data_IF_389585637100
#
_entry.id   IF_389585637100
#
_cell.length_a   1.000
_cell.length_b   1.000
_cell.length_c   1.000
_cell.angle_alpha   90.00
_cell.angle_beta   90.00
_cell.angle_gamma   90.00
#
_symmetry.space_group_name_H-M   'P 1'
#
loop_
_entity.id
_entity.type
_entity.pdbx_description
1 polymer ?
#
# COMPACT_ATOMS: atom_id res chain seq x y z
N UNK A 1 -4.83 53.64 -52.73
CA UNK A 1 -3.40 54.45 -52.66
C UNK A 1 -3.09 54.34 -50.84
N UNK A 2 -3.11 53.36 -49.94
CA UNK A 2 -1.13 53.89 -49.70
C UNK A 2 -1.19 54.49 -48.56
N UNK A 3 -0.57 54.69 -47.50
CA UNK A 3 0.47 53.65 -46.81
C UNK A 3 0.02 54.04 -45.18
N UNK A 4 -0.12 53.28 -43.93
CA UNK A 4 0.79 52.99 -42.91
C UNK A 4 1.43 53.90 -42.11
N UNK A 5 0.87 54.17 -41.39
CA UNK A 5 1.43 55.25 -40.01
C UNK A 5 2.22 54.29 -39.01
N UNK A 6 3.38 54.58 -39.86
CA UNK A 6 4.76 53.79 -39.04
C UNK A 6 4.57 54.20 -37.39
N UNK A 7 4.93 53.35 -36.38
CA UNK A 7 5.54 53.55 -35.13
C UNK A 7 7.30 53.60 -35.73
N UNK A 8 7.62 54.81 -35.18
CA UNK A 8 9.01 55.27 -35.29
C UNK A 8 9.88 54.18 -34.17
N UNK A 9 10.57 53.62 -34.54
CA UNK A 9 12.02 53.10 -34.21
C UNK A 9 12.20 52.84 -32.40
N UNK A 10 11.85 52.12 -31.87
CA UNK A 10 12.13 51.70 -30.34
C UNK A 10 13.53 51.25 -30.67
N UNK A 11 14.94 51.26 -30.25
CA UNK A 11 15.94 50.54 -30.59
C UNK A 11 15.87 49.36 -29.45
N UNK A 12 15.94 48.11 -29.46
CA UNK A 12 16.39 47.15 -28.21
C UNK A 12 17.26 47.56 -27.47
N UNK A 13 17.45 47.82 -26.42
CA UNK A 13 18.43 47.44 -25.31
C UNK A 13 18.47 45.91 -24.80
N UNK A 14 19.14 45.24 -24.87
CA UNK A 14 19.89 44.13 -24.33
C UNK A 14 21.06 44.78 -23.75
N UNK A 15 20.53 43.79 -21.89
CA UNK A 15 21.64 44.19 -20.97
C UNK A 15 21.07 45.14 -20.29
N UNK A 16 21.32 44.67 -18.50
CA UNK A 16 21.54 44.07 -17.95
C UNK A 16 21.69 44.35 -16.36
N UNK A 17 21.61 44.06 -15.22
CA UNK A 17 21.44 43.71 -14.02
C UNK A 17 22.12 45.03 -13.30
N UNK A 18 21.34 44.89 -12.15
CA UNK A 18 22.00 46.15 -11.22
C UNK A 18 20.52 46.43 -9.84
N UNK A 19 20.51 45.62 -8.95
CA UNK A 19 19.25 45.57 -7.70
C UNK A 19 20.30 45.40 -6.73
N UNK A 20 21.42 46.19 -5.94
CA UNK A 20 22.29 45.38 -5.03
C UNK A 20 21.09 45.66 -3.61
N UNK A 21 21.65 44.15 -3.11
CA UNK A 21 21.84 44.25 -1.64
C UNK A 21 23.26 44.18 -1.66
N UNK A 22 23.77 44.95 -0.84
CA UNK A 22 24.72 45.11 -0.14
C UNK A 22 25.20 44.21 0.84
N UNK A 23 25.98 42.68 0.88
CA UNK A 23 27.03 42.33 1.40
C UNK A 23 28.42 42.95 1.33
N UNK A 24 28.99 43.62 2.28
CA UNK A 24 30.26 43.71 2.56
C UNK A 24 31.17 43.18 2.32
N UNK A 25 32.16 42.81 1.39
CA UNK A 25 32.88 41.86 0.85
C UNK A 25 34.49 42.48 2.11
N UNK A 26 33.73 41.76 3.63
CA UNK A 26 34.89 41.42 4.23
C UNK A 26 34.66 40.45 5.56
N UNK A 27 33.28 39.96 5.43
CA UNK A 27 33.00 38.42 5.71
C UNK A 27 33.58 37.32 5.83
N UNK A 28 34.86 37.38 6.36
CA UNK A 28 35.87 35.76 6.11
C UNK A 28 35.57 34.96 7.69
N UNK A 29 33.91 35.03 7.18
CA UNK A 29 33.54 34.01 7.83
C UNK A 29 33.49 32.31 7.45
N UNK A 30 33.70 31.86 8.07
CA UNK A 30 33.41 30.52 7.45
C UNK A 30 31.76 30.16 7.42
N UNK A 31 31.05 30.21 6.58
CA UNK A 31 29.67 30.38 6.67
C UNK A 31 29.44 28.45 7.29
N UNK A 32 29.31 28.51 8.63
CA UNK A 32 28.64 27.61 9.51
C UNK A 32 28.78 26.47 8.19
N UNK A 33 29.34 25.52 8.41
CA UNK A 33 28.93 23.93 7.56
C UNK A 33 27.99 23.34 8.52
N UNK A 34 26.34 23.76 8.26
CA UNK A 34 25.99 23.04 8.88
C UNK A 34 26.77 21.27 8.42
N UNK A 35 26.11 20.50 10.19
CA UNK A 35 27.50 19.11 9.52
C UNK A 35 26.31 18.45 8.61
N UNK A 36 26.78 17.86 7.61
CA UNK A 36 25.82 16.94 6.44
C UNK A 36 25.20 15.83 7.27
N UNK A 37 24.02 15.36 7.25
CA UNK A 37 23.65 14.44 8.41
C UNK A 37 24.14 13.42 7.86
N UNK A 38 24.93 12.80 8.68
CA UNK A 38 25.72 11.48 8.30
C UNK A 38 24.69 10.79 8.00
N UNK A 39 24.63 10.66 6.70
CA UNK A 39 23.79 9.86 6.21
C UNK A 39 24.67 7.77 6.35
N UNK A 40 23.42 6.89 6.86
CA UNK A 40 24.37 5.68 7.27
C UNK A 40 24.39 5.23 6.13
N UNK A 41 25.19 4.12 6.17
CA UNK A 41 26.00 3.98 4.83
C UNK A 41 25.43 2.85 3.84
N UNK A 42 24.13 3.42 3.01
CA UNK A 42 22.99 2.75 2.62
C UNK A 42 23.77 1.88 1.14
N UNK A 43 23.76 0.97 0.75
CA UNK A 43 24.32 0.35 -0.75
C UNK A 43 23.84 0.99 -1.60
N UNK A 44 25.04 1.34 -2.65
CA UNK A 44 24.75 2.13 -3.87
C UNK A 44 23.93 0.77 -5.05
N UNK A 45 23.14 1.41 -5.73
CA UNK A 45 22.23 0.46 -6.65
C UNK A 45 23.17 0.01 -7.56
N UNK A 46 24.41 -0.23 -7.92
CA UNK A 46 25.27 -0.93 -8.35
C UNK A 46 25.77 -2.24 -8.26
N UNK A 47 25.45 -2.21 -6.58
CA UNK A 47 25.53 -3.40 -5.69
C UNK A 47 24.28 -4.60 -5.37
N UNK A 48 23.10 -3.86 -5.87
CA UNK A 48 21.80 -4.22 -5.66
C UNK A 48 21.55 -5.28 -6.84
N UNK A 49 21.26 -6.18 -7.27
CA UNK A 49 20.71 -7.00 -8.37
C UNK A 49 19.85 -7.97 -8.15
N UNK A 50 18.15 -7.79 -8.97
CA UNK A 50 17.07 -8.87 -9.00
C UNK A 50 17.79 -10.18 -8.83
N UNK A 51 17.20 -11.04 -7.93
CA UNK A 51 17.80 -12.04 -7.78
C UNK A 51 18.24 -12.34 -6.52
N UNK A 52 18.95 -10.61 -5.90
CA UNK A 52 19.98 -10.48 -4.64
C UNK A 52 19.03 -10.76 -3.60
N UNK A 53 19.73 -10.98 -1.93
CA UNK A 53 19.24 -10.95 -1.05
C UNK A 53 19.29 -9.52 -0.25
N UNK A 54 18.30 -8.94 0.65
CA UNK A 54 18.65 -7.69 0.58
C UNK A 54 17.29 -7.32 1.80
N UNK A 55 18.29 -6.22 2.82
CA UNK A 55 17.41 -5.83 3.73
C UNK A 55 16.52 -4.62 3.69
N UNK A 56 15.36 -4.73 3.69
CA UNK A 56 14.42 -3.54 3.26
C UNK A 56 13.07 -2.88 4.69
N UNK A 57 13.47 -1.68 4.52
CA UNK A 57 12.59 -1.55 5.44
C UNK A 57 10.95 -0.48 4.73
N UNK A 58 10.10 -1.16 4.74
CA UNK A 58 8.87 -1.14 4.17
C UNK A 58 8.09 0.58 4.70
N UNK A 59 7.06 1.32 3.77
CA UNK A 59 6.68 2.88 4.32
C UNK A 59 5.97 2.46 5.66
N UNK A 60 5.29 1.45 6.10
CA UNK A 60 4.85 1.09 7.16
C UNK A 60 5.88 0.89 8.32
N UNK A 61 7.16 0.76 8.28
CA UNK A 61 7.96 0.55 8.95
C UNK A 61 9.00 1.75 9.06
N UNK A 62 8.69 3.10 8.48
CA UNK A 62 9.48 3.90 7.76
C UNK A 62 9.90 4.18 9.39
N UNK A 63 8.66 4.70 10.18
CA UNK A 63 9.11 5.08 11.77
C UNK A 63 10.20 4.44 12.73
N UNK A 64 9.17 3.13 12.86
CA UNK A 64 9.60 1.82 13.35
C UNK A 64 11.21 1.66 13.30
N UNK A 65 11.48 1.39 11.87
CA UNK A 65 13.30 1.12 11.89
C UNK A 65 12.92 -0.61 11.31
N UNK A 66 12.08 -1.12 11.48
CA UNK A 66 11.90 -2.62 11.16
C UNK A 66 12.31 -2.69 9.28
N UNK A 67 13.41 -3.75 10.22
CA UNK A 67 13.83 -4.32 8.53
C UNK A 67 13.27 -5.65 8.12
N UNK A 68 12.78 -6.09 7.12
CA UNK A 68 12.76 -7.26 6.56
C UNK A 68 13.45 -7.80 5.83
N UNK A 69 13.98 -8.94 5.53
CA UNK A 69 14.99 -9.68 4.97
C UNK A 69 13.93 -10.23 3.71
N UNK A 70 14.55 -10.14 2.76
CA UNK A 70 13.63 -11.05 1.27
C UNK A 70 14.65 -10.88 -0.38
N UNK A 71 14.20 -11.39 -1.12
CA UNK A 71 14.85 -11.65 -2.33
C UNK A 71 14.45 -10.54 -3.35
N UNK A 72 14.83 -9.90 -4.30
CA UNK A 72 15.13 -8.36 -5.15
C UNK A 72 14.43 -9.43 -6.70
N UNK A 73 12.82 -8.30 -6.50
CA UNK A 73 12.21 -8.85 -7.75
C UNK A 73 12.47 -7.94 -8.80
N UNK A 74 12.44 -6.22 -8.26
CA UNK A 74 12.66 -5.41 -8.96
C UNK A 74 13.06 -4.23 -8.48
N UNK A 75 14.03 -3.52 -9.17
CA UNK A 75 14.83 -2.37 -8.70
C UNK A 75 13.99 -1.22 -9.60
N UNK A 76 13.05 -0.08 -8.74
CA UNK A 76 11.82 1.05 -9.17
C UNK A 76 12.66 2.19 -8.91
N UNK A 77 14.47 2.66 -8.53
CA UNK A 77 14.87 3.37 -8.28
C UNK A 77 15.73 4.06 -9.37
N UNK A 78 16.11 4.58 -10.00
CA UNK A 78 16.93 4.98 -10.92
C UNK A 78 18.31 5.86 -10.53
N UNK A 79 19.00 5.06 -9.95
CA UNK A 79 20.39 5.97 -9.38
C UNK A 79 20.65 5.34 -7.51
N UNK A 80 21.64 6.29 -6.87
CA UNK A 80 21.97 6.10 -5.66
C UNK A 80 21.01 7.55 -4.60
N UNK A 81 20.13 6.51 -3.83
CA UNK A 81 19.70 7.45 -3.14
C UNK A 81 20.08 7.48 -1.70
N UNK A 82 20.27 8.84 -0.78
CA UNK A 82 20.91 9.14 0.92
C UNK A 82 19.99 8.36 1.67
N UNK A 83 18.83 8.06 1.27
CA UNK A 83 17.72 6.78 2.20
C UNK A 83 17.66 5.12 1.49
N UNK A 84 18.30 5.13 0.60
CA UNK A 84 18.27 3.77 0.09
C UNK A 84 17.45 3.86 -1.30
N UNK A 85 17.93 2.88 -2.07
CA UNK A 85 16.99 2.33 -3.61
C UNK A 85 15.94 1.73 -2.74
N UNK A 86 14.70 2.34 -3.52
CA UNK A 86 13.40 1.63 -3.83
C UNK A 86 13.70 0.37 -4.62
N UNK A 87 13.32 -1.25 -4.25
CA UNK A 87 12.88 -2.03 -4.59
C UNK A 87 11.78 -2.84 -4.20
N UNK A 88 11.11 -3.67 -4.97
CA UNK A 88 9.85 -4.46 -4.64
C UNK A 88 11.02 -5.94 -4.40
N UNK A 89 10.32 -6.83 -3.30
CA UNK A 89 10.60 -8.18 -3.09
C UNK A 89 10.07 -9.23 -4.07
N UNK A 90 10.46 -10.34 -4.16
CA UNK A 90 9.28 -11.67 -5.01
C UNK A 90 8.18 -11.94 -4.27
N UNK A 91 7.77 -11.24 -2.96
CA UNK A 91 6.84 -11.37 -1.81
C UNK A 91 6.07 -10.36 -2.37
N UNK A 92 6.49 -9.47 -3.04
CA UNK A 92 5.57 -8.24 -3.68
C UNK A 92 5.47 -7.25 -3.21
N UNK A 93 6.65 -7.24 -1.41
CA UNK A 93 6.33 -6.38 -0.82
C UNK A 93 7.31 -5.04 -1.58
N UNK A 94 7.13 -3.80 -1.39
CA UNK A 94 8.03 -2.65 -1.33
C UNK A 94 8.78 -1.72 -0.74
N UNK A 95 9.97 -1.56 -0.41
CA UNK A 95 10.44 -0.44 0.34
C UNK A 95 12.03 -0.12 -0.24
N UNK A 96 12.45 0.63 1.03
CA UNK A 96 14.09 0.90 0.18
C UNK A 96 15.13 -0.32 1.19
N UNK A 97 16.24 -0.07 0.04
CA UNK A 97 17.17 -0.96 0.76
C UNK A 97 17.93 -0.34 1.93
N UNK A 98 18.53 -1.13 2.93
CA UNK A 98 19.26 -0.21 4.14
C UNK A 98 20.72 -1.35 4.25
N UNK A 99 20.20 -2.18 3.81
CA UNK A 99 21.33 -3.26 4.37
C UNK A 99 21.50 -4.53 2.79
N UNK A 100 22.55 -5.04 2.36
CA UNK A 100 23.05 -6.31 1.70
C UNK A 100 22.68 -7.20 2.75
N UNK A 101 22.20 -8.88 2.54
CA UNK A 101 22.10 -9.57 3.11
C UNK A 101 22.12 -11.14 2.10
N UNK A 102 22.83 -12.09 3.14
CA UNK A 102 22.98 -13.32 1.83
C UNK A 102 21.62 -13.80 1.15
N UNK A 103 22.08 -14.45 0.15
CA UNK A 103 20.76 -15.38 -0.48
C UNK A 103 20.01 -15.96 0.38
N UNK A 104 20.73 -16.80 1.62
CA UNK A 104 20.29 -18.17 1.87
C UNK A 104 18.96 -17.00 3.29
N UNK A 105 19.75 -16.30 3.84
CA UNK A 105 18.30 -15.00 4.85
C UNK A 105 17.43 -14.48 3.83
N UNK A 106 17.69 -13.85 3.29
CA UNK A 106 17.29 -13.61 2.21
C UNK A 106 15.63 -14.53 1.58
N UNK A 107 15.97 -15.64 1.13
CA UNK A 107 15.16 -17.14 1.09
C UNK A 107 14.44 -17.31 2.67
N UNK A 108 14.83 -17.17 3.76
CA UNK A 108 14.66 -17.63 4.82
C UNK A 108 13.56 -16.48 5.26
N UNK A 109 13.51 -15.20 5.13
CA UNK A 109 12.66 -14.15 5.04
C UNK A 109 11.62 -14.15 4.93
N UNK A 110 11.44 -14.38 3.29
CA UNK A 110 10.87 -14.71 2.50
C UNK A 110 9.73 -16.16 2.67
N UNK A 111 10.55 -17.13 3.07
CA UNK A 111 10.03 -18.52 3.74
C UNK A 111 8.94 -17.66 5.01
N UNK A 112 9.86 -17.19 6.06
CA UNK A 112 8.60 -16.99 7.46
C UNK A 112 7.49 -16.39 6.85
N UNK A 113 7.14 -15.51 5.49
CA UNK A 113 6.02 -14.85 5.33
C UNK A 113 4.82 -15.49 3.58
N UNK A 114 5.13 -16.69 3.77
CA UNK A 114 4.80 -17.82 2.98
C UNK A 114 4.79 -17.46 1.63
N UNK A 115 5.92 -17.21 1.65
CA UNK A 115 7.08 -17.65 0.51
C UNK A 115 6.45 -16.88 -0.78
N UNK A 116 7.41 -16.98 -2.17
CA UNK A 116 6.90 -16.03 -3.24
C UNK A 116 5.58 -15.96 -4.01
N UNK A 117 4.48 -16.72 -3.65
CA UNK A 117 3.45 -17.05 -4.00
C UNK A 117 2.45 -16.02 -3.29
N UNK A 118 3.22 -15.64 -1.82
CA UNK A 118 2.31 -14.70 -0.89
C UNK A 118 1.23 -13.71 -1.59
N UNK A 119 1.74 -13.15 -2.31
CA UNK A 119 1.72 -12.11 -3.29
C UNK A 119 1.09 -10.57 -2.46
N UNK A 120 1.74 -10.09 -1.32
CA UNK A 120 1.16 -9.21 -0.15
C UNK A 120 0.93 -7.95 -0.75
N UNK A 121 1.77 -7.77 -2.09
CA UNK A 121 1.46 -6.31 -2.66
C UNK A 121 1.83 -5.04 -2.40
N UNK A 122 1.65 -4.04 -2.94
CA UNK A 122 1.82 -2.88 -2.96
C UNK A 122 1.43 -1.40 -1.40
N UNK A 123 1.96 -2.72 0.00
CA UNK A 123 1.49 -2.34 1.22
C UNK A 123 0.97 -0.82 1.17
N UNK A 124 -0.34 -0.58 1.59
CA UNK A 124 -1.19 0.65 1.94
C UNK A 124 -2.14 0.85 1.37
N UNK A 125 -3.02 0.42 0.69
CA UNK A 125 -4.41 0.52 0.45
C UNK A 125 -4.61 -0.05 -0.87
N UNK A 126 -5.77 -0.76 -0.34
CA UNK A 126 -6.89 -1.35 -1.43
C UNK A 126 -6.73 -2.77 -2.11
N UNK A 127 -7.01 -3.71 -0.50
CA UNK A 127 -7.49 -5.14 -1.22
C UNK A 127 -9.34 -5.11 -0.54
N UNK A 128 -9.75 -4.21 -1.81
CA UNK A 128 -11.10 -4.49 -1.80
C UNK A 128 -11.32 -4.94 -3.38
N UNK A 129 -11.52 -5.87 -3.58
CA UNK A 129 -11.73 -6.48 -4.72
C UNK A 129 -13.24 -5.89 -4.90
N UNK A 130 -13.18 -4.85 -6.17
CA UNK A 130 -14.57 -5.12 -6.43
C UNK A 130 -14.20 -3.92 -7.76
N UNK A 131 -14.06 -4.46 -9.13
CA UNK A 131 -14.66 -3.87 -10.41
C UNK A 131 -13.55 -3.12 -11.15
N UNK A 132 -13.24 -3.79 -12.50
CA UNK A 132 -13.25 -3.21 -14.01
C UNK A 132 -12.45 -1.93 -14.12
N UNK A 133 -11.19 -2.48 -14.63
CA UNK A 133 -10.86 -1.52 -16.26
C UNK A 133 -9.88 -0.68 -15.93
N UNK A 134 -8.60 -0.95 -16.06
CA UNK A 134 -7.79 0.83 -16.47
C UNK A 134 -8.55 1.70 -17.86
N UNK A 135 -8.51 2.81 -17.13
CA UNK A 135 -8.63 3.92 -18.74
C UNK A 135 -7.54 4.92 -18.28
N UNK A 136 -6.60 4.96 -19.01
CA UNK A 136 -5.40 6.05 -19.43
C UNK A 136 -6.16 6.75 -20.38
N UNK A 137 -5.78 8.42 -19.57
CA UNK A 137 -6.08 9.94 -20.00
C UNK A 137 -7.73 10.05 -20.06
N UNK A 138 -7.76 11.33 -18.98
CA UNK A 138 -8.48 11.92 -19.49
C UNK A 138 -8.31 13.52 -18.48
N UNK A 139 -7.43 14.18 -19.06
CA UNK A 139 -7.29 15.64 -19.26
C UNK A 139 -8.53 16.64 -18.63
N UNK A 140 -9.21 16.74 -17.49
CA UNK A 140 -10.82 17.49 -17.48
C UNK A 140 -9.93 18.77 -16.53
N UNK A 141 -9.20 19.82 -17.04
CA UNK A 141 -9.08 21.15 -16.16
C UNK A 141 -10.67 21.28 -15.45
N UNK A 142 -11.38 21.40 -14.69
CA UNK A 142 -12.44 22.05 -14.55
C UNK A 142 -11.85 23.57 -13.56
N UNK A 143 -12.40 24.70 -14.70
CA UNK A 143 -12.29 25.62 -14.13
C UNK A 143 -12.90 25.96 -12.78
N UNK A 144 -12.39 26.36 -11.70
CA UNK A 144 -13.50 26.90 -10.44
C UNK A 144 -14.01 27.88 -10.74
N UNK A 145 -14.00 29.01 -11.84
CA UNK A 145 -14.67 30.12 -12.07
C UNK A 145 -16.33 30.48 -12.50
N UNK A 146 -17.14 29.32 -12.21
CA UNK A 146 -18.60 29.49 -12.78
C UNK A 146 -19.34 28.75 -12.15
N UNK A 147 -19.52 28.53 -10.54
CA UNK A 147 -20.24 27.89 -9.46
C UNK A 147 -20.75 28.63 -8.11
N UNK A 148 -21.27 30.10 -8.84
CA UNK A 148 -21.10 30.85 -7.85
C UNK A 148 -22.63 31.48 -7.58
N UNK A 149 -23.83 30.85 -8.32
CA UNK A 149 -25.01 30.90 -8.64
C UNK A 149 -26.07 29.84 -8.47
N UNK A 150 -26.00 28.55 -7.92
CA UNK A 150 -27.02 27.94 -7.35
C UNK A 150 -26.61 27.46 -5.98
N UNK A 151 -26.84 28.61 -5.16
CA UNK A 151 -27.04 28.32 -3.58
C UNK A 151 -28.08 28.40 -2.71
N UNK A 152 -29.16 28.88 -3.63
CA UNK A 152 -30.88 28.96 -3.39
C UNK A 152 -31.58 28.37 -4.47
N UNK A 153 -32.24 27.88 -4.45
CA UNK A 153 -33.44 27.07 -5.43
C UNK A 153 -33.13 25.64 -6.00
N UNK A 154 -33.05 24.74 -5.76
CA UNK A 154 -33.63 23.47 -5.48
C UNK A 154 -33.15 22.29 -4.57
N UNK A 155 -34.16 22.73 -3.60
CA UNK A 155 -34.21 21.41 -2.61
C UNK A 155 -35.64 20.83 -2.35
N UNK A 156 -35.45 19.89 -3.85
CA UNK A 156 -36.36 19.20 -4.29
C UNK A 156 -36.50 18.36 -4.89
N UNK A 157 -36.34 17.10 -4.90
CA UNK A 157 -36.16 15.85 -5.80
C UNK A 157 -34.89 15.39 -6.65
N UNK A 158 -34.19 14.68 -5.72
CA UNK A 158 -33.43 13.44 -6.00
C UNK A 158 -33.74 12.71 -4.00
N UNK A 159 -34.55 12.02 -4.26
CA UNK A 159 -34.38 10.82 -3.51
C UNK A 159 -32.85 9.97 -3.68
N UNK A 160 -31.69 10.59 -3.24
CA UNK A 160 -30.55 9.96 -3.15
C UNK A 160 -31.34 8.67 -2.25
N UNK A 161 -31.44 7.19 -2.87
CA UNK A 161 -31.45 6.03 -2.01
C UNK A 161 -30.01 5.68 -1.88
N UNK A 162 -29.55 6.22 -1.10
CA UNK A 162 -27.57 6.32 -0.62
C UNK A 162 -27.81 4.79 -0.80
N UNK A 163 -26.52 3.81 -0.54
CA UNK A 163 -25.91 2.74 0.11
C UNK A 163 -26.68 2.32 1.36
N UNK A 164 -27.05 3.36 2.45
CA UNK A 164 -27.48 2.46 3.44
C UNK A 164 -29.19 2.26 3.17
N UNK A 165 -29.69 2.49 2.32
CA UNK A 165 -31.18 2.11 2.01
C UNK A 165 -30.79 0.99 1.01
N UNK A 166 -29.91 0.32 0.27
CA UNK A 166 -29.37 -0.67 -0.19
C UNK A 166 -28.53 -1.28 0.56
N UNK A 167 -28.17 -1.72 2.08
CA UNK A 167 -27.56 -2.42 2.84
C UNK A 167 -28.84 -2.78 3.77
N UNK A 168 -29.92 -2.12 4.30
CA UNK A 168 -31.04 -2.07 4.67
C UNK A 168 -32.09 -3.04 4.32
N UNK A 169 -31.77 -3.11 2.59
CA UNK A 169 -32.43 -4.27 1.98
C UNK A 169 -32.01 -5.72 1.74
N UNK A 170 -30.41 -5.46 1.66
CA UNK A 170 -30.13 -6.53 1.80
C UNK A 170 -29.51 -7.30 3.17
N UNK A 171 -29.85 -6.54 4.49
CA UNK A 171 -30.03 -7.36 5.80
C UNK A 171 -31.58 -7.82 5.70
N UNK A 172 -32.73 -7.10 5.02
CA UNK A 172 -33.92 -7.33 5.27
C UNK A 172 -33.58 -8.33 4.44
N UNK A 173 -33.06 -8.59 3.43
CA UNK A 173 -33.09 -10.54 1.98
C UNK A 173 -32.23 -11.14 3.15
N UNK A 174 -31.21 -10.66 4.06
CA UNK A 174 -30.63 -11.80 4.64
C UNK A 174 -31.40 -12.48 5.77
N UNK A 175 -32.30 -11.68 6.56
CA UNK A 175 -33.18 -12.04 7.78
C UNK A 175 -34.42 -13.09 7.10
N UNK A 176 -34.53 -13.00 5.73
CA UNK A 176 -36.08 -13.34 5.52
C UNK A 176 -35.47 -14.72 4.97
N UNK A 177 -34.36 -14.50 4.64
CA UNK A 177 -33.52 -16.32 3.76
C UNK A 177 -33.41 -16.75 4.90
N UNK A 178 -33.05 -16.38 6.32
CA UNK A 178 -33.04 -16.90 8.14
C UNK A 178 -34.65 -17.18 7.88
N UNK A 179 -35.23 -16.25 7.74
CA UNK A 179 -36.40 -16.92 8.63
C UNK A 179 -37.58 -18.22 7.80
N UNK A 180 -36.86 -18.01 6.51
CA UNK A 180 -37.47 -19.40 5.20
C UNK A 180 -36.52 -20.55 5.26
N UNK A 181 -35.67 -20.95 6.50
CA UNK A 181 -35.58 -22.43 7.01
C UNK A 181 -36.33 -22.69 7.71
N UNK A 182 -37.63 -23.98 7.19
CA UNK A 182 -38.28 -24.79 7.84
C UNK A 182 -36.81 -25.83 8.60
N UNK A 183 -37.96 -25.57 9.93
CA UNK A 183 -37.37 -26.75 10.57
C UNK A 183 -37.15 -28.23 10.24
N UNK A 184 -36.34 -28.75 10.73
CA UNK A 184 -35.72 -30.00 10.22
C UNK A 184 -35.30 -30.34 9.26
N UNK A 185 -33.75 -30.26 9.16
CA UNK A 185 -33.51 -31.78 9.74
C UNK A 185 -32.16 -31.64 11.00
N UNK A 186 -32.08 -32.13 12.26
CA UNK A 186 -31.49 -32.72 13.00
C UNK A 186 -30.40 -33.94 11.93
N UNK A 187 -29.19 -33.31 11.91
CA UNK A 187 -28.08 -34.31 11.40
C UNK A 187 -28.28 -35.36 12.27
N UNK A 188 -27.95 -36.54 11.72
CA UNK A 188 -27.74 -37.69 12.63
C UNK A 188 -26.66 -37.40 13.22
N UNK A 189 -26.82 -37.44 14.34
CA UNK A 189 -25.40 -37.41 15.55
C UNK A 189 -24.56 -38.24 15.25
N UNK A 190 -23.50 -38.06 14.92
CA UNK A 190 -22.49 -38.94 14.23
C UNK A 190 -21.65 -39.74 15.72
N UNK A 191 -22.22 -40.47 15.76
CA UNK A 191 -21.83 -41.41 16.68
C UNK A 191 -20.70 -42.26 16.25
N UNK A 192 -19.75 -41.88 16.95
CA UNK A 192 -18.27 -42.51 16.92
C UNK A 192 -17.95 -43.69 17.64
N UNK A 193 -17.08 -44.41 17.44
CA UNK A 193 -17.03 -46.22 18.46
C UNK A 193 -15.51 -45.93 18.84
N UNK A 194 -15.95 -46.21 19.82
CA UNK A 194 -14.38 -46.40 20.34
C UNK A 194 -13.12 -47.89 19.84
N UNK A 195 -11.78 -46.76 18.90
CA UNK A 195 -11.07 -47.67 18.68
C UNK A 195 -10.39 -48.84 19.65
N UNK A 196 -10.06 -48.75 20.62
CA UNK A 196 -9.75 -49.59 21.70
C UNK A 196 -10.43 -50.68 22.37
N UNK A 197 -11.54 -50.23 22.56
CA UNK A 197 -12.26 -51.61 23.47
C UNK A 197 -13.72 -51.64 22.28
N UNK A 198 -13.94 -51.25 21.37
CA UNK A 198 -15.67 -51.46 20.26
C UNK A 198 -16.61 -51.76 21.23
N UNK A 199 -17.15 -51.00 22.37
CA UNK A 199 -17.70 -51.40 23.23
C UNK A 199 -18.31 -50.00 23.74
N UNK A 200 -17.97 -49.03 23.68
CA UNK A 200 -18.52 -47.55 23.68
C UNK A 200 -18.95 -46.83 22.36
N UNK A 201 -19.69 -46.42 22.18
CA UNK A 201 -20.39 -45.68 20.94
C UNK A 201 -20.90 -44.55 21.56
N UNK A 202 -20.58 -42.82 21.44
CA UNK A 202 -20.87 -41.73 21.91
C UNK A 202 -20.24 -40.49 20.56
N UNK A 203 -20.91 -39.61 21.00
CA UNK A 203 -19.95 -38.54 20.39
C UNK A 203 -18.33 -38.26 20.46
N UNK A 204 -17.92 -37.28 19.48
CA UNK A 204 -16.38 -37.67 19.47
C UNK A 204 -15.27 -37.35 20.61
N UNK A 205 -16.34 -36.42 21.05
CA UNK A 205 -15.65 -35.73 22.47
C UNK A 205 -16.12 -36.73 23.85
N UNK A 206 -17.09 -37.76 23.55
CA UNK A 206 -17.05 -38.21 24.34
C UNK A 206 -16.48 -40.07 24.26
N UNK A 207 -15.83 -40.38 22.89
CA UNK A 207 -14.98 -41.52 22.84
C UNK A 207 -13.33 -40.73 23.17
N UNK A 208 -13.14 -39.70 22.88
CA UNK A 208 -11.60 -39.05 23.42
C UNK A 208 -11.59 -39.42 24.91
N UNK A 209 -12.47 -38.98 25.75
CA UNK A 209 -12.51 -38.56 27.02
C UNK A 209 -12.32 -40.41 27.56
N UNK A 210 -13.34 -41.40 26.63
CA UNK A 210 -13.26 -42.87 26.87
C UNK A 210 -11.68 -43.57 26.74
N UNK A 211 -11.19 -42.91 25.72
CA UNK A 211 -9.85 -43.25 25.45
C UNK A 211 -9.09 -43.04 26.14
N UNK A 212 -8.64 -41.74 26.59
CA UNK A 212 -8.11 -41.26 27.66
C UNK A 212 -7.82 -42.07 28.96
N UNK A 213 -9.14 -42.55 29.25
CA UNK A 213 -9.54 -43.76 30.28
C UNK A 213 -8.70 -45.34 30.12
N UNK A 214 -8.41 -45.50 28.60
CA UNK A 214 -7.59 -46.84 29.11
C UNK A 214 -6.16 -46.54 28.78
N UNK A 215 -5.76 -45.74 29.09
CA UNK A 215 -4.03 -45.25 28.89
C UNK A 215 -3.70 -44.51 30.15
N UNK A 216 -4.63 -44.32 31.09
CA UNK A 216 -4.63 -44.05 32.33
C UNK A 216 -4.12 -44.93 33.34
N UNK A 217 -4.41 -46.22 33.17
CA UNK A 217 -3.61 -47.13 34.02
C UNK A 217 -2.10 -47.60 33.83
#
# INVERSE_FOLDING_TARGET
MQRGRGRPNRPAQRGGRGGGRGGNANDNSPRSTRPRPAYTSVPPIRAIHPGGGVSIVLKEDQQSGHQVKGIVADLLTRGDHPRGVKVRLRDGRVGRVQGLVSEAEGQQGEAVVGGPEANLGRNGEGAVSAGRGGRRGARMERDIREDDEYLYENRASNQDHGLFAALEEADKRHEQSKAVLPSQQILPEETAVCPVCYKFEGDEAAVARHVEEHFAD
#
